data_IF_301557668634
#
_entry.id   IF_301557668634
#
_cell.length_a   1.000
_cell.length_b   1.000
_cell.length_c   1.000
_cell.angle_alpha   90.00
_cell.angle_beta   90.00
_cell.angle_gamma   90.00
#
_symmetry.space_group_name_H-M   'P 1'
#
loop_
_entity.id
_entity.type
_entity.pdbx_description
1 polymer ?
#
# COMPACT_ATOMS: atom_id res chain seq x y z
N UNK A 1 -14.04 1.39 13.80
CA UNK A 1 -12.62 1.16 15.22
C UNK A 1 -14.47 -0.07 15.78
N UNK A 2 -14.19 -1.20 16.00
CA UNK A 2 -15.58 -1.70 16.63
C UNK A 2 -15.19 -1.58 18.15
N UNK A 3 -16.04 -1.75 18.80
CA UNK A 3 -15.91 -1.69 20.28
C UNK A 3 -14.87 -2.46 20.58
N UNK A 4 -14.30 -3.53 20.56
CA UNK A 4 -12.86 -4.08 20.96
C UNK A 4 -12.07 -3.56 20.31
N UNK A 5 -11.77 -2.48 19.85
CA UNK A 5 -11.03 -1.81 19.16
C UNK A 5 -9.96 -2.25 18.31
N UNK A 6 -10.55 -3.16 17.48
CA UNK A 6 -10.14 -3.45 16.32
C UNK A 6 -10.89 -2.40 15.29
N UNK A 7 -9.63 -1.86 14.16
CA UNK A 7 -9.76 -1.30 13.17
C UNK A 7 -9.05 -2.00 11.87
N UNK A 8 -9.95 -1.64 10.96
CA UNK A 8 -9.35 -2.14 9.41
C UNK A 8 -8.73 -1.31 8.26
N UNK A 9 -7.13 -2.01 8.61
CA UNK A 9 -6.45 -1.02 7.65
C UNK A 9 -6.79 -1.68 6.53
N UNK A 10 -7.06 -0.70 5.41
CA UNK A 10 -7.51 -1.26 4.01
C UNK A 10 -6.97 -0.18 3.11
N UNK A 11 -6.26 -0.15 2.03
CA UNK A 11 -5.58 0.45 1.18
C UNK A 11 -7.30 0.21 0.32
N UNK A 12 -8.28 1.44 0.23
CA UNK A 12 -9.19 1.82 -0.88
C UNK A 12 -8.12 2.23 -2.14
N UNK A 13 -8.21 1.78 -3.42
CA UNK A 13 -7.62 2.78 -4.27
C UNK A 13 -8.28 3.94 -4.75
N UNK A 14 -9.93 3.88 -4.97
CA UNK A 14 -10.73 4.70 -5.48
C UNK A 14 -11.72 5.11 -4.37
N UNK A 15 -12.35 6.00 -4.02
CA UNK A 15 -13.27 6.51 -2.71
C UNK A 15 -14.60 7.19 -4.11
N UNK A 16 -15.77 7.03 -3.85
CA UNK A 16 -16.53 7.70 -4.83
C UNK A 16 -17.86 8.42 -3.50
N UNK A 17 -17.17 9.84 -3.71
CA UNK A 17 -18.05 10.84 -2.90
C UNK A 17 -18.19 12.09 -3.15
N UNK A 18 -19.33 12.78 -3.07
CA UNK A 18 -20.16 13.86 -3.68
C UNK A 18 -18.61 14.93 -3.56
N UNK A 19 -18.50 16.23 -4.18
CA UNK A 19 -17.66 16.90 -4.13
C UNK A 19 -17.61 17.77 -3.40
N UNK A 20 -19.37 18.40 -2.93
CA UNK A 20 -18.84 19.23 -1.67
C UNK A 20 -18.24 18.97 -0.64
N UNK A 21 -17.66 20.36 -0.28
CA UNK A 21 -16.64 20.55 0.51
C UNK A 21 -15.13 20.29 -0.11
N UNK A 22 -14.89 20.10 -1.43
CA UNK A 22 -13.90 19.82 -1.98
C UNK A 22 -13.19 20.45 -2.97
N UNK A 23 -14.29 21.87 -3.15
CA UNK A 23 -13.93 22.54 -4.36
C UNK A 23 -12.64 23.56 -4.21
N UNK A 24 -12.14 23.58 -3.29
CA UNK A 24 -10.82 24.57 -3.46
C UNK A 24 -9.78 23.77 -3.00
N UNK A 25 -9.63 22.48 -3.53
CA UNK A 25 -8.65 21.11 -3.70
C UNK A 25 -8.23 20.52 -5.44
N UNK A 26 -7.14 20.70 -5.89
CA UNK A 26 -6.93 20.14 -7.12
C UNK A 26 -6.58 18.93 -7.07
N UNK A 27 -6.36 18.45 -8.11
CA UNK A 27 -5.91 17.42 -8.64
C UNK A 27 -4.24 17.15 -8.19
N UNK A 28 -3.87 16.24 -7.21
CA UNK A 28 -2.23 16.88 -6.82
C UNK A 28 -2.42 16.80 -5.58
N UNK A 29 -3.55 17.43 -4.45
CA UNK A 29 -3.72 18.26 -3.20
C UNK A 29 -3.97 16.60 -2.32
N UNK A 30 -2.93 16.40 -1.70
CA UNK A 30 -3.02 15.78 -0.10
C UNK A 30 -3.77 16.40 0.80
N UNK A 31 -5.54 15.48 1.29
CA UNK A 31 -6.09 15.94 2.00
C UNK A 31 -6.60 14.92 3.41
N UNK A 32 -6.81 15.45 4.26
CA UNK A 32 -7.40 14.80 5.64
C UNK A 32 -8.73 15.08 5.96
N UNK A 33 -9.70 13.80 5.81
CA UNK A 33 -11.22 14.59 6.04
C UNK A 33 -11.52 13.13 6.94
N UNK A 34 -12.41 13.18 7.96
CA UNK A 34 -13.24 12.52 8.66
C UNK A 34 -14.52 11.96 7.40
N UNK A 35 -15.32 10.94 8.01
CA UNK A 35 -16.71 10.65 7.18
C UNK A 35 -17.23 10.01 7.50
N UNK A 36 -18.59 9.52 7.46
CA UNK A 36 -19.52 8.71 7.76
C UNK A 36 -19.51 7.14 6.91
N UNK A 37 -19.24 6.27 7.20
CA UNK A 37 -19.19 4.67 6.59
C UNK A 37 -20.61 4.07 6.52
N UNK A 38 -20.95 3.70 4.91
CA UNK A 38 -22.83 3.50 4.87
C UNK A 38 -22.07 2.25 4.35
N UNK A 39 -23.02 1.33 4.05
CA UNK A 39 -23.45 0.34 3.23
C UNK A 39 -24.22 -0.02 2.14
N UNK A 40 -23.77 -0.71 1.25
CA UNK A 40 -24.68 -0.77 -0.12
C UNK A 40 -24.36 -2.26 -0.60
N UNK A 41 -25.29 -2.43 -1.54
CA UNK A 41 -25.17 -3.74 -2.44
C UNK A 41 -24.64 -3.32 -3.57
N UNK A 42 -23.73 -3.91 -4.17
CA UNK A 42 -23.18 -3.65 -5.44
C UNK A 42 -23.49 -4.99 -5.87
N UNK A 43 -24.30 -4.43 -7.11
CA UNK A 43 -24.76 -5.36 -8.31
C UNK A 43 -24.29 -6.37 -9.76
N UNK A 44 -22.43 -5.65 -9.47
CA UNK A 44 -22.13 -6.22 -10.80
C UNK A 44 -21.78 -7.67 -10.93
N UNK A 45 -21.58 -7.87 -10.30
CA UNK A 45 -20.81 -9.66 -9.65
C UNK A 45 -21.79 -10.38 -8.80
N UNK A 46 -23.17 -10.39 -9.01
CA UNK A 46 -23.86 -11.07 -7.48
C UNK A 46 -24.33 -9.79 -6.59
N UNK A 47 -24.66 -10.33 -5.77
CA UNK A 47 -25.16 -9.21 -4.94
C UNK A 47 -24.18 -9.16 -3.54
N UNK A 48 -23.13 -8.58 -3.26
CA UNK A 48 -22.45 -8.52 -2.69
C UNK A 48 -22.73 -7.17 -1.33
N UNK A 49 -22.52 -7.05 -0.25
CA UNK A 49 -22.01 -6.15 0.58
C UNK A 49 -21.02 -5.51 0.65
N UNK A 50 -21.27 -4.10 0.63
CA UNK A 50 -19.96 -3.09 0.32
C UNK A 50 -20.43 -1.91 1.07
N UNK A 51 -18.84 -1.16 1.25
CA UNK A 51 -18.95 -0.25 1.83
C UNK A 51 -18.55 1.19 1.38
N UNK A 52 -19.14 2.28 1.44
CA UNK A 52 -18.50 3.44 0.96
C UNK A 52 -18.90 4.75 1.96
N UNK A 53 -18.19 6.27 1.88
CA UNK A 53 -17.77 6.93 2.15
C UNK A 53 -18.70 7.99 1.91
N UNK A 54 -19.34 8.81 3.03
CA UNK A 54 -19.98 10.11 2.47
C UNK A 54 -20.19 10.88 3.56
N UNK A 55 -20.64 12.70 3.51
CA UNK A 55 -20.46 13.03 4.96
C UNK A 55 -19.21 13.58 4.83
N UNK A 56 -17.93 14.33 4.16
CA UNK A 56 -16.95 14.39 4.80
C UNK A 56 -16.68 15.50 5.75
N UNK A 57 -16.47 15.76 6.30
CA UNK A 57 -15.93 16.99 7.84
C UNK A 57 -14.85 16.97 7.53
N UNK A 58 -14.45 17.78 8.69
CA UNK A 58 -13.08 18.23 9.09
C UNK A 58 -12.01 18.22 7.36
N UNK A 59 -12.32 18.74 7.05
CA UNK A 59 -11.53 18.66 5.27
C UNK A 59 -10.72 19.74 5.21
N UNK A 60 -8.82 18.92 5.27
CA UNK A 60 -8.05 19.64 5.41
C UNK A 60 -7.12 19.68 4.52
N UNK A 61 -5.96 20.77 3.75
CA UNK A 61 -4.90 20.31 3.42
C UNK A 61 -3.98 19.97 4.18
N UNK A 62 -3.15 18.99 3.70
CA UNK A 62 -2.07 18.38 4.18
C UNK A 62 -0.73 17.56 3.63
N UNK A 63 0.54 17.95 3.96
CA UNK A 63 1.36 17.57 3.65
C UNK A 63 1.49 16.46 2.45
N UNK A 64 1.53 16.23 1.03
CA UNK A 64 2.11 15.35 0.25
C UNK A 64 3.02 13.91 1.45
N UNK A 65 2.35 12.90 0.97
CA UNK A 65 2.85 11.18 1.97
C UNK A 65 4.29 11.36 1.11
N UNK A 66 5.32 11.33 1.82
CA UNK A 66 6.56 10.49 1.63
C UNK A 66 6.68 9.38 0.25
N UNK A 67 5.87 9.36 -0.82
CA UNK A 67 5.81 8.51 -1.52
C UNK A 67 7.47 7.70 -1.09
N UNK A 68 7.29 6.30 -1.66
CA UNK A 68 8.42 5.49 -2.10
C UNK A 68 9.24 5.85 -2.96
N UNK A 69 10.62 5.94 -3.15
CA UNK A 69 10.88 5.98 -4.41
C UNK A 69 11.01 4.65 -5.23
N UNK A 70 11.43 4.69 -6.35
CA UNK A 70 11.15 3.35 -7.57
C UNK A 70 12.75 2.42 -6.72
N UNK A 71 13.57 3.30 -6.29
CA UNK A 71 14.59 1.94 -5.57
C UNK A 71 13.83 1.03 -4.34
N UNK A 72 13.20 2.26 -3.59
CA UNK A 72 12.40 1.54 -2.05
C UNK A 72 11.41 0.52 -2.38
N UNK A 73 10.37 1.12 -4.10
CA UNK A 73 9.32 -0.32 -4.54
C UNK A 73 10.27 -1.64 -4.83
N UNK A 74 11.42 -1.41 -5.67
CA UNK A 74 12.13 -2.31 -6.42
C UNK A 74 13.27 -3.30 -4.64
N UNK A 75 13.16 -2.28 -3.75
CA UNK A 75 14.02 -3.11 -2.62
C UNK A 75 12.77 -4.19 -1.50
N UNK A 76 11.58 -3.36 -1.40
CA UNK A 76 10.31 -3.96 -1.06
C UNK A 76 10.05 -5.46 -1.87
N UNK A 77 10.22 -5.13 -2.82
CA UNK A 77 9.53 -6.39 -4.07
C UNK A 77 10.91 -7.64 -3.76
N UNK A 78 11.58 -6.99 -3.66
CA UNK A 78 12.88 -7.65 -3.51
C UNK A 78 12.94 -9.10 -2.38
N UNK A 79 13.12 -8.26 -0.87
CA UNK A 79 12.69 -8.43 0.20
C UNK A 79 11.39 -9.33 0.31
N UNK A 80 10.35 -9.41 -0.15
CA UNK A 80 9.20 -10.11 -0.41
C UNK A 80 9.55 -11.52 -1.35
N UNK A 81 10.55 -11.64 -2.84
CA UNK A 81 10.99 -12.70 -3.16
C UNK A 81 11.38 -13.57 -1.83
N UNK A 82 12.60 -12.94 -1.70
CA UNK A 82 13.85 -13.36 -0.70
C UNK A 82 13.42 -13.94 0.71
N UNK A 83 12.26 -13.36 1.13
CA UNK A 83 11.38 -14.05 2.15
C UNK A 83 10.08 -15.41 2.00
N UNK A 84 9.92 -15.27 0.17
CA UNK A 84 8.92 -16.48 -0.30
C UNK A 84 9.60 -17.09 -0.67
N UNK A 85 11.04 -17.47 -1.16
CA UNK A 85 12.20 -18.18 -1.60
C UNK A 85 13.03 -18.94 -0.48
N UNK A 86 12.59 -18.23 0.81
CA UNK A 86 13.49 -18.38 2.01
C UNK A 86 13.08 -19.98 2.33
N UNK A 87 14.59 -20.82 2.41
CA UNK A 87 14.80 -22.13 2.72
C UNK A 87 13.87 -22.63 4.16
N UNK A 88 13.84 -21.91 4.80
CA UNK A 88 13.18 -21.32 5.72
C UNK A 88 11.37 -20.79 6.20
N UNK A 89 11.38 -20.76 5.04
CA UNK A 89 9.82 -20.25 4.52
C UNK A 89 8.58 -21.11 5.50
N UNK A 90 8.64 -22.53 5.52
CA UNK A 90 7.94 -23.28 6.08
C UNK A 90 7.75 -22.94 8.22
N UNK A 91 9.02 -22.97 8.76
CA UNK A 91 9.19 -21.99 9.89
C UNK A 91 8.94 -21.09 10.25
N UNK A 92 8.82 -19.90 9.02
CA UNK A 92 8.93 -18.62 9.70
C UNK A 92 7.65 -18.38 9.76
N UNK A 93 7.61 -17.42 11.36
CA UNK A 93 6.75 -16.75 11.47
C UNK A 93 5.94 -15.27 11.17
N UNK A 94 7.26 -14.81 10.43
CA UNK A 94 6.92 -13.58 9.50
C UNK A 94 6.96 -12.51 11.11
N UNK A 95 7.23 -12.63 11.80
CA UNK A 95 6.99 -11.53 13.11
C UNK A 95 9.34 -11.10 13.07
N UNK A 96 9.95 -12.22 13.48
CA UNK A 96 11.40 -12.59 13.32
C UNK A 96 12.04 -12.95 12.61
N UNK A 97 12.68 -12.41 11.63
CA UNK A 97 13.87 -12.80 10.93
C UNK A 97 14.64 -13.93 11.27
N UNK A 98 15.09 -15.13 10.93
CA UNK A 98 16.21 -15.96 12.02
C UNK A 98 17.44 -16.33 10.97
N UNK A 99 17.24 -15.56 9.73
CA UNK A 99 18.59 -15.85 8.68
C UNK A 99 19.68 -14.35 9.53
N UNK A 100 20.83 -15.22 9.40
CA UNK A 100 21.32 -13.67 9.54
C UNK A 100 21.42 -12.12 8.98
N UNK A 101 21.06 -11.11 9.42
CA UNK A 101 20.90 -10.07 8.91
C UNK A 101 22.32 -9.57 7.94
N UNK A 102 23.29 -9.51 8.08
CA UNK A 102 24.31 -9.63 6.93
C UNK A 102 24.43 -10.00 6.01
N UNK A 103 24.41 -11.40 5.70
CA UNK A 103 23.91 -12.78 4.57
C UNK A 103 22.33 -11.97 4.10
N UNK A 104 21.21 -11.34 5.15
CA UNK A 104 20.26 -11.14 4.13
C UNK A 104 19.92 -10.09 3.76
N UNK A 105 20.80 -9.01 4.45
CA UNK A 105 21.37 -7.56 3.45
C UNK A 105 22.36 -7.92 2.55
N UNK A 106 23.14 -8.86 2.19
CA UNK A 106 23.66 -9.18 0.72
C UNK A 106 23.32 -9.84 -0.13
N UNK A 107 22.20 -10.54 0.15
CA UNK A 107 21.48 -11.20 -1.01
C UNK A 107 20.37 -10.23 -1.66
N UNK A 108 19.92 -9.31 -0.54
CA UNK A 108 18.76 -8.34 -0.91
C UNK A 108 19.73 -7.15 -2.17
N UNK A 109 20.73 -6.57 -1.72
CA UNK A 109 21.64 -5.72 -2.34
C UNK A 109 21.94 -6.20 -4.00
N UNK A 110 22.69 -7.66 -3.81
CA UNK A 110 23.09 -8.73 -5.00
C UNK A 110 21.47 -8.17 -5.81
N UNK A 111 20.66 -9.13 -5.39
CA UNK A 111 19.43 -8.95 -5.98
C UNK A 111 19.24 -7.81 -6.60
N UNK A 112 18.80 -6.90 -5.96
CA UNK A 112 18.35 -5.25 -6.26
C UNK A 112 19.49 -5.37 -7.71
N UNK A 113 20.88 -5.08 -7.43
CA UNK A 113 21.73 -4.59 -8.96
C UNK A 113 21.50 -5.48 -9.62
N UNK A 114 21.08 -6.69 -9.39
CA UNK A 114 20.61 -7.50 -11.11
C UNK A 114 19.48 -7.40 -11.79
N UNK A 115 18.64 -6.32 -10.97
CA UNK A 115 17.35 -6.27 -11.08
C UNK A 115 17.59 -4.85 -12.32
N UNK A 116 18.24 -3.69 -11.28
CA UNK A 116 18.56 -2.62 -12.09
C UNK A 116 19.54 -3.01 -13.13
N UNK A 117 20.16 -3.39 -13.35
CA UNK A 117 21.02 -4.11 -14.41
C UNK A 117 20.20 -4.46 -15.44
N UNK A 118 19.26 -5.25 -15.42
CA UNK A 118 18.05 -5.67 -16.47
C UNK A 118 17.16 -4.85 -17.13
N UNK A 119 16.83 -3.60 -16.08
CA UNK A 119 15.76 -2.88 -16.28
C UNK A 119 16.58 -1.36 -17.63
N UNK A 120 18.00 -1.09 -17.30
CA UNK A 120 18.88 -0.05 -18.02
C UNK A 120 19.25 -0.50 -19.29
N UNK A 121 19.11 -1.87 -19.28
CA UNK A 121 19.13 -3.05 -20.80
C UNK A 121 17.90 -2.74 -21.85
N UNK A 122 16.74 -3.00 -20.99
CA UNK A 122 15.42 -3.11 -22.05
C UNK A 122 15.34 -1.50 -22.34
N UNK A 123 15.69 -0.13 -21.52
CA UNK A 123 15.38 1.17 -21.90
C UNK A 123 16.30 1.60 -23.13
N UNK A 124 17.85 0.87 -23.87
CA UNK A 124 18.20 0.96 -24.97
C UNK A 124 18.06 0.07 -25.68
N UNK A 125 16.81 -0.25 -26.24
CA UNK A 125 16.30 -1.22 -26.90
C UNK A 125 15.72 -0.19 -27.59
#
# INVERSE_FOLDING_TARGET
MYPDGEMFDGKEEHVWMDQAGFEVFHVGDSVLFCAEVYRYIKTGNGKQIDYGLRNPTDIQEIEAYALPSDDELMMQAVRQIVCETCFLSEQCNHTFCLMDPKKRRALEREMLSAIKAGTDKEAQE
#
